data_IF_043028901143
#
_entry.id   IF_043028901143
#
_cell.length_a   1.000
_cell.length_b   1.000
_cell.length_c   1.000
_cell.angle_alpha   90.00
_cell.angle_beta   90.00
_cell.angle_gamma   90.00
#
_symmetry.space_group_name_H-M   'P 1'
#
loop_
_entity.id
_entity.type
_entity.pdbx_description
1 polymer ?
#
# COMPACT_ATOMS: atom_id res chain seq x y z
N UNK A 1 -2.01 17.65 15.19
CA UNK A 1 -0.85 18.66 15.07
C UNK A 1 -0.52 19.33 14.47
N UNK A 2 -0.42 20.93 14.88
CA UNK A 2 -0.65 22.11 14.21
C UNK A 2 0.52 22.35 12.92
N UNK A 3 -0.37 22.89 11.83
CA UNK A 3 0.81 23.19 10.57
C UNK A 3 2.18 23.70 10.83
N UNK A 4 2.61 24.34 11.88
CA UNK A 4 4.06 24.59 11.74
C UNK A 4 4.28 23.31 12.48
N UNK A 5 4.02 22.66 13.43
CA UNK A 5 4.90 21.64 13.42
C UNK A 5 5.02 20.48 12.63
N UNK A 6 4.12 20.41 12.42
CA UNK A 6 3.96 19.24 11.06
C UNK A 6 5.43 19.63 10.37
N UNK A 7 5.28 20.82 9.14
CA UNK A 7 6.51 21.88 8.88
C UNK A 7 7.61 20.89 9.52
N UNK A 8 7.73 21.95 10.65
CA UNK A 8 9.24 21.23 11.25
C UNK A 8 9.68 19.87 11.34
N UNK A 9 8.89 19.39 11.55
CA UNK A 9 8.71 17.62 11.36
C UNK A 9 9.77 17.35 9.97
N UNK A 10 8.41 17.59 9.07
CA UNK A 10 8.55 17.62 7.57
C UNK A 10 9.98 17.34 7.00
N UNK A 11 10.28 19.03 7.82
CA UNK A 11 12.10 19.42 7.12
C UNK A 11 13.26 18.39 8.01
N UNK A 12 12.79 18.61 9.08
CA UNK A 12 13.40 17.39 10.16
C UNK A 12 13.92 16.13 9.18
N UNK A 13 12.71 15.31 8.76
CA UNK A 13 13.00 14.16 8.14
C UNK A 13 13.39 14.09 6.95
N UNK A 14 12.94 15.20 6.27
CA UNK A 14 13.78 15.07 4.74
C UNK A 14 14.99 15.55 5.17
N UNK A 15 15.77 16.44 5.90
CA UNK A 15 17.33 16.19 6.10
C UNK A 15 17.98 15.26 6.74
N UNK A 16 17.41 14.38 7.26
CA UNK A 16 17.74 12.76 7.86
C UNK A 16 17.77 11.98 6.59
N UNK A 17 16.46 11.94 5.98
CA UNK A 17 16.60 11.55 4.67
C UNK A 17 17.77 11.37 3.63
N UNK A 18 17.93 12.90 3.18
CA UNK A 18 19.25 13.66 2.40
C UNK A 18 20.15 12.68 2.61
N UNK A 19 20.32 13.01 3.94
CA UNK A 19 21.89 12.53 4.92
C UNK A 19 22.65 11.04 4.60
N UNK A 20 20.78 10.41 4.98
CA UNK A 20 20.95 8.80 4.83
C UNK A 20 21.15 8.02 3.60
N UNK A 21 20.36 8.60 2.37
CA UNK A 21 20.87 8.35 1.42
C UNK A 21 22.36 8.79 0.53
N UNK A 22 22.76 9.53 1.01
CA UNK A 22 24.19 10.32 0.75
C UNK A 22 25.10 9.54 0.87
N UNK A 23 25.12 9.31 2.49
CA UNK A 23 25.91 8.01 3.10
C UNK A 23 26.14 6.89 2.67
N UNK A 24 24.64 6.15 2.40
CA UNK A 24 24.25 4.66 2.52
C UNK A 24 24.17 4.28 1.09
N UNK A 25 23.78 4.80 -0.06
CA UNK A 25 23.53 4.42 -1.13
C UNK A 25 24.53 5.39 -2.42
N UNK A 26 25.10 4.61 -3.29
CA UNK A 26 26.44 5.14 -3.88
C UNK A 26 25.33 6.13 -4.82
N UNK A 27 24.24 5.16 -5.62
CA UNK A 27 23.74 5.87 -6.48
C UNK A 27 22.97 7.43 -6.31
N UNK A 28 22.58 7.40 -5.02
CA UNK A 28 22.82 8.88 -4.29
C UNK A 28 23.65 9.98 -4.39
N UNK A 29 24.37 9.24 -3.67
CA UNK A 29 25.60 10.08 -3.12
C UNK A 29 26.25 10.60 -4.37
N UNK A 30 26.70 10.07 -5.86
CA UNK A 30 27.05 10.65 -6.38
C UNK A 30 25.76 11.49 -7.35
N UNK A 31 24.60 11.74 -7.32
CA UNK A 31 23.58 12.39 -8.04
C UNK A 31 23.20 13.49 -6.63
N UNK A 32 23.13 13.65 -5.54
CA UNK A 32 23.33 14.63 -4.83
C UNK A 32 24.46 15.65 -4.95
N UNK A 33 25.64 14.64 -4.97
CA UNK A 33 26.81 15.19 -5.62
C UNK A 33 27.12 16.73 -6.40
N UNK A 34 26.46 15.73 -7.71
CA UNK A 34 26.44 16.88 -9.07
C UNK A 34 25.34 17.83 -8.64
N UNK A 35 24.04 17.84 -7.94
CA UNK A 35 23.30 19.15 -7.40
C UNK A 35 23.78 19.45 -6.24
N UNK A 36 24.82 20.01 -5.91
CA UNK A 36 25.10 20.32 -4.91
C UNK A 36 24.64 20.37 -3.47
N UNK A 37 24.31 18.85 -3.24
CA UNK A 37 23.67 18.55 -2.10
C UNK A 37 24.32 17.23 -1.29
N UNK A 38 25.49 17.70 -0.61
CA UNK A 38 26.86 16.65 0.35
C UNK A 38 25.64 16.68 1.41
N UNK A 39 24.84 17.22 1.95
CA UNK A 39 24.14 17.12 3.32
C UNK A 39 23.04 17.40 3.43
N UNK A 40 22.34 17.08 4.47
CA UNK A 40 20.56 17.42 4.47
C UNK A 40 20.95 19.03 5.20
N UNK A 41 22.25 19.50 5.56
CA UNK A 41 21.94 20.54 5.59
C UNK A 41 21.88 21.92 4.99
N UNK A 42 22.17 21.41 3.65
CA UNK A 42 22.02 22.34 1.95
C UNK A 42 20.49 22.21 2.33
N UNK A 43 19.62 21.44 2.78
CA UNK A 43 18.24 21.99 2.57
C UNK A 43 17.76 22.61 4.20
N UNK A 44 17.20 24.19 3.40
CA UNK A 44 16.55 25.30 4.31
C UNK A 44 15.12 25.10 4.64
N UNK A 45 14.48 24.72 3.92
CA UNK A 45 12.93 24.86 3.60
C UNK A 45 13.00 23.22 3.15
N UNK A 46 10.91 23.08 3.60
CA UNK A 46 10.89 22.20 2.44
C UNK A 46 10.07 22.36 0.65
N UNK A 47 10.47 24.07 0.78
CA UNK A 47 10.62 23.75 -1.12
C UNK A 47 11.86 23.69 -1.40
N UNK A 48 12.68 23.04 -0.85
CA UNK A 48 14.10 22.92 -0.92
C UNK A 48 14.48 21.88 -2.08
N UNK A 49 13.29 20.88 -1.53
CA UNK A 49 13.28 19.78 -2.51
C UNK A 49 13.28 19.74 -3.97
N UNK A 50 12.89 20.92 -4.17
CA UNK A 50 12.59 20.58 -5.93
C UNK A 50 14.37 20.66 -6.45
N UNK A 51 14.83 20.98 -5.75
CA UNK A 51 16.67 21.11 -6.00
C UNK A 51 17.45 19.41 -6.04
N UNK A 52 15.90 18.24 -5.39
CA UNK A 52 16.73 17.48 -5.53
C UNK A 52 16.92 16.56 -6.89
N UNK A 53 17.89 15.78 -7.30
CA UNK A 53 17.51 15.21 -8.64
C UNK A 53 16.52 13.92 -8.21
N UNK A 54 15.53 14.19 -9.19
CA UNK A 54 14.53 12.83 -9.50
C UNK A 54 15.23 11.74 -9.74
N UNK A 55 14.24 10.13 -9.26
CA UNK A 55 14.63 9.15 -9.73
C UNK A 55 13.80 8.44 -10.08
N UNK A 56 14.06 7.88 -11.27
CA UNK A 56 13.14 7.36 -12.35
C UNK A 56 13.03 6.29 -12.46
N UNK A 57 11.63 5.32 -13.21
CA UNK A 57 12.09 3.79 -12.82
C UNK A 57 12.94 3.26 -13.80
N UNK A 58 13.86 4.18 -14.29
CA UNK A 58 15.19 3.65 -15.78
C UNK A 58 15.86 3.24 -14.66
N UNK A 59 16.37 4.50 -13.61
CA UNK A 59 17.17 4.24 -12.59
C UNK A 59 17.23 3.37 -11.84
N UNK A 60 15.64 3.19 -11.41
CA UNK A 60 15.60 1.98 -10.34
C UNK A 60 15.87 0.19 -11.08
N UNK A 61 16.07 0.09 -12.59
CA UNK A 61 15.83 -0.79 -13.64
C UNK A 61 17.42 -0.76 -13.67
N UNK A 62 18.38 -0.06 -13.86
CA UNK A 62 19.53 -0.24 -13.91
C UNK A 62 20.47 -0.78 -12.90
N UNK A 63 19.82 0.13 -11.70
CA UNK A 63 20.13 -0.75 -10.39
C UNK A 63 19.68 -2.01 -9.53
N UNK A 64 19.01 -2.30 -10.41
CA UNK A 64 18.53 -4.14 -10.05
C UNK A 64 19.39 -4.58 -9.90
N UNK A 65 19.29 -6.10 -9.12
CA UNK A 65 18.22 -6.07 -8.07
C UNK A 65 18.42 -5.09 -6.45
N UNK A 66 19.56 -4.85 -6.84
CA UNK A 66 20.03 -4.39 -5.08
C UNK A 66 21.14 -3.34 -4.67
N UNK A 67 21.53 -2.88 -6.17
CA UNK A 67 22.11 -1.89 -5.80
C UNK A 67 22.15 -0.37 -5.28
N UNK A 68 20.70 -0.19 -4.99
CA UNK A 68 20.04 1.03 -4.24
C UNK A 68 20.12 0.76 -2.95
N UNK A 69 20.44 -0.85 -2.05
CA UNK A 69 20.11 -0.78 -0.93
C UNK A 69 21.09 0.10 0.19
N UNK A 70 20.43 0.75 0.78
CA UNK A 70 20.93 1.52 1.95
C UNK A 70 21.25 0.81 3.42
N UNK A 71 21.08 -0.27 3.48
CA UNK A 71 21.23 -1.17 4.41
C UNK A 71 21.70 -3.02 3.77
N UNK A 72 22.44 -3.32 4.76
CA UNK A 72 23.40 -4.84 4.29
C UNK A 72 22.24 -5.61 4.42
N UNK A 73 22.29 -6.63 2.99
CA UNK A 73 21.58 -7.90 3.11
C UNK A 73 20.79 -8.65 4.29
N UNK A 74 21.67 -8.83 5.04
CA UNK A 74 21.72 -9.40 6.64
C UNK A 74 20.71 -8.33 7.46
N UNK A 75 20.25 -7.23 7.03
CA UNK A 75 19.40 -6.70 8.30
C UNK A 75 17.66 -6.84 7.24
N UNK A 76 17.80 -7.14 5.63
CA UNK A 76 16.34 -6.93 5.21
C UNK A 76 15.92 -8.57 5.52
N UNK A 77 14.41 -8.52 6.15
CA UNK A 77 13.79 -8.94 6.36
C UNK A 77 12.40 -9.30 5.49
N UNK A 78 12.74 -9.08 4.18
CA UNK A 78 11.13 -9.50 3.50
C UNK A 78 12.17 -8.40 1.74
N UNK A 79 11.65 -9.50 0.69
CA UNK A 79 11.35 -8.58 -0.69
C UNK A 79 10.43 -8.49 -1.39
N UNK A 80 9.74 -7.55 -1.94
CA UNK A 80 8.87 -7.47 -2.24
C UNK A 80 9.32 -7.05 -4.32
N UNK A 81 8.14 -7.40 -5.36
CA UNK A 81 8.73 -6.65 -6.41
C UNK A 81 7.76 -6.74 -7.29
N UNK A 82 7.57 -5.72 -8.06
CA UNK A 82 6.49 -5.13 -9.17
C UNK A 82 6.54 -6.45 -10.02
N UNK A 83 5.05 -6.39 -10.79
CA UNK A 83 4.94 -7.48 -12.16
C UNK A 83 5.83 -7.26 -12.65
N UNK A 84 6.78 -6.05 -13.58
CA UNK A 84 7.72 -6.20 -14.25
C UNK A 84 7.55 -6.32 -16.01
N UNK A 85 5.85 -6.18 -16.02
CA UNK A 85 5.29 -6.03 -17.69
C UNK A 85 5.92 -5.43 -18.64
N UNK A 86 7.07 -4.50 -17.74
CA UNK A 86 7.97 -3.56 -19.20
C UNK A 86 9.26 -3.83 -19.00
N UNK A 87 9.63 -5.21 -18.39
CA UNK A 87 10.96 -5.35 -17.85
C UNK A 87 11.31 -6.38 -17.03
N UNK A 88 12.47 -5.53 -16.35
CA UNK A 88 12.88 -6.20 -15.05
C UNK A 88 12.06 -5.26 -14.15
N UNK A 89 11.67 -5.72 -13.13
CA UNK A 89 10.83 -5.38 -11.84
C UNK A 89 11.13 -4.80 -11.21
N UNK A 90 10.78 -3.81 -10.60
CA UNK A 90 10.89 -3.02 -9.39
C UNK A 90 11.13 -3.60 -8.29
N UNK A 91 12.07 -3.79 -7.40
CA UNK A 91 12.09 -4.33 -6.02
C UNK A 91 12.05 -3.53 -5.02
N UNK A 92 11.62 -3.50 -4.12
CA UNK A 92 11.60 -3.19 -2.60
C UNK A 92 12.28 -4.02 -1.65
N UNK A 93 13.03 -3.43 -0.65
CA UNK A 93 13.60 -4.25 0.30
C UNK A 93 13.25 -3.87 1.78
N UNK A 94 12.78 -4.51 2.52
CA UNK A 94 12.38 -4.51 4.35
C UNK A 94 12.97 -4.56 5.09
N UNK A 95 13.53 -3.72 6.08
CA UNK A 95 13.92 -4.29 7.62
C UNK A 95 12.95 -4.46 8.09
N UNK A 96 13.03 -5.03 9.67
CA UNK A 96 11.66 -5.01 10.29
C UNK A 96 11.21 -3.90 10.77
N UNK A 97 12.43 -3.27 10.43
CA UNK A 97 11.53 -1.49 10.97
C UNK A 97 10.66 -1.01 10.26
N UNK A 98 11.57 -1.07 8.85
CA UNK A 98 10.38 -0.17 7.83
C UNK A 98 9.12 -0.87 7.56
N UNK A 99 9.20 -2.92 8.21
CA UNK A 99 7.44 -3.64 7.99
C UNK A 99 6.62 -2.59 9.06
N UNK A 100 7.30 -2.37 10.06
CA UNK A 100 6.55 -1.95 11.30
C UNK A 100 5.91 -0.43 11.21
N UNK A 101 6.65 0.43 10.38
CA UNK A 101 6.46 1.40 10.01
C UNK A 101 5.46 1.85 8.50
N UNK A 102 5.44 0.15 7.88
CA UNK A 102 4.42 -0.06 6.64
C UNK A 102 3.39 -0.08 7.13
N UNK A 103 3.16 -1.01 8.12
CA UNK A 103 1.96 -1.87 9.15
C UNK A 103 1.18 -0.51 9.37
N UNK A 104 1.79 0.44 9.88
CA UNK A 104 1.26 2.00 10.84
C UNK A 104 0.51 2.86 9.98
N UNK A 105 1.30 2.63 8.64
CA UNK A 105 0.55 3.53 7.82
C UNK A 105 -0.53 3.17 7.24
N UNK A 106 -0.48 1.91 6.83
CA UNK A 106 -1.81 1.21 6.20
C UNK A 106 -3.04 1.13 7.36
N UNK A 107 -2.37 0.67 8.22
CA UNK A 107 -3.74 0.66 9.44
C UNK A 107 -4.27 1.86 9.56
N UNK A 108 -3.44 3.02 8.97
CA UNK A 108 -3.82 5.02 9.30
C UNK A 108 -4.85 5.02 7.93
N UNK A 109 -4.84 4.26 6.77
CA UNK A 109 -5.04 4.33 5.29
C UNK A 109 -6.65 3.21 5.56
N UNK A 110 -6.76 2.64 6.28
CA UNK A 110 -7.36 1.77 6.33
C UNK A 110 -8.94 2.41 7.32
N UNK A 111 -8.31 2.78 8.87
CA UNK A 111 -8.98 4.00 9.34
C UNK A 111 -9.87 5.31 8.48
N UNK A 112 -8.98 5.52 7.79
CA UNK A 112 -9.18 6.37 6.91
C UNK A 112 -10.70 6.48 5.89
N UNK A 113 -10.74 4.43 5.43
CA UNK A 113 -11.39 4.09 4.75
C UNK A 113 -12.43 3.38 5.63
N UNK A 114 -12.32 3.55 6.87
CA UNK A 114 -13.77 3.19 7.60
C UNK A 114 -13.31 2.00 8.64
N UNK A 115 -12.43 1.58 8.41
CA UNK A 115 -12.02 0.06 9.52
C UNK A 115 -12.37 0.28 10.49
N UNK A 116 -12.37 0.08 11.47
CA UNK A 116 -12.15 -0.73 12.68
C UNK A 116 -11.70 -1.76 13.23
N UNK A 117 -10.94 -1.96 14.86
CA UNK A 117 -10.57 -2.89 15.14
C UNK A 117 -11.69 -4.15 15.30
N UNK A 118 -13.24 -3.89 15.40
CA UNK A 118 -14.05 -4.84 15.34
C UNK A 118 -14.71 -5.17 14.43
N UNK A 119 -13.91 -4.95 13.13
CA UNK A 119 -14.12 -5.73 11.46
C UNK A 119 -12.85 -6.82 11.39
N UNK A 120 -14.07 -7.62 10.47
CA UNK A 120 -13.80 -9.01 10.07
C UNK A 120 -13.54 -8.69 8.68
N UNK A 121 -12.58 -8.59 8.22
CA UNK A 121 -11.50 -8.25 7.05
C UNK A 121 -11.41 -9.66 5.82
N UNK A 122 -11.90 -9.49 4.57
CA UNK A 122 -11.69 -10.19 3.84
C UNK A 122 -10.99 -9.58 3.26
N UNK A 123 -9.38 -10.60 3.07
CA UNK A 123 -8.93 -9.72 1.64
C UNK A 123 -8.90 -10.91 -0.04
N UNK A 124 -9.23 -10.34 -0.72
CA UNK A 124 -9.88 -11.02 -1.71
C UNK A 124 -9.01 -10.84 -3.14
N UNK A 125 -7.53 -10.94 -2.58
CA UNK A 125 -6.47 -10.71 -3.59
C UNK A 125 -5.64 -11.55 -3.44
N UNK A 126 -4.58 -11.66 -4.78
CA UNK A 126 -3.21 -12.94 -4.28
C UNK A 126 -2.30 -12.24 -3.39
N UNK A 127 -2.00 -12.95 -2.51
CA UNK A 127 -0.58 -13.13 -1.54
C UNK A 127 0.41 -13.49 -2.67
N UNK A 128 1.70 -12.67 -2.80
CA UNK A 128 2.83 -12.95 -3.96
C UNK A 128 3.86 -11.92 -3.25
N UNK A 129 4.54 -12.04 -4.43
CA UNK A 129 5.95 -11.26 -4.76
C UNK A 129 5.12 -9.41 -4.61
N UNK A 130 4.05 -9.11 -5.51
CA UNK A 130 4.01 -7.86 -5.04
C UNK A 130 3.45 -7.27 -3.62
N UNK A 131 3.47 -5.66 -3.19
CA UNK A 131 3.35 -5.18 -2.21
C UNK A 131 1.73 -5.38 -1.17
N UNK A 132 0.54 -5.32 -2.23
CA UNK A 132 -0.36 -4.90 -1.61
C UNK A 132 -1.38 -5.34 -0.22
N UNK A 133 -1.15 -6.58 -0.67
CA UNK A 133 -1.67 -7.67 -0.02
C UNK A 133 -1.53 -8.26 1.20
N UNK A 134 -0.10 -8.58 1.15
CA UNK A 134 0.80 -8.21 2.68
C UNK A 134 0.95 -6.77 3.36
N UNK A 135 0.75 -5.95 3.35
CA UNK A 135 1.05 -4.79 3.71
C UNK A 135 -0.32 -4.28 4.03
N UNK A 136 -1.83 -4.45 3.33
CA UNK A 136 -2.91 -4.50 4.08
C UNK A 136 -3.54 -5.64 5.16
N UNK A 137 -2.98 -6.66 5.23
CA UNK A 137 -2.38 -7.69 6.04
C UNK A 137 -2.44 -7.43 7.29
N UNK A 138 -0.97 -7.04 7.55
CA UNK A 138 -0.69 -6.47 8.43
C UNK A 138 -0.88 -5.30 8.90
N UNK A 139 -1.41 -4.02 8.59
CA UNK A 139 -2.03 -2.75 8.54
C UNK A 139 -3.29 -3.59 9.23
N UNK A 140 -3.86 -3.98 8.82
CA UNK A 140 -5.50 -4.44 9.13
C UNK A 140 -5.21 -5.64 10.90
N UNK A 141 -4.09 -6.21 10.57
CA UNK A 141 -3.59 -6.98 11.85
C UNK A 141 -3.41 -5.90 13.19
N UNK A 142 -2.27 -4.64 12.94
CA UNK A 142 -2.10 -4.03 13.74
C UNK A 142 -3.13 -2.77 14.10
N UNK A 143 -3.88 -2.79 13.58
CA UNK A 143 -5.30 -1.90 13.69
C UNK A 143 -6.11 -2.79 14.74
N UNK A 144 -6.09 -3.81 14.57
CA UNK A 144 -6.81 -5.24 15.71
C UNK A 144 -7.93 -5.28 14.90
N UNK A 145 -8.01 -5.61 13.66
CA UNK A 145 -9.40 -5.91 12.95
C UNK A 145 -9.09 -7.52 12.70
N UNK A 146 -9.92 -8.24 12.29
CA UNK A 146 -9.87 -9.92 12.23
C UNK A 146 -9.59 -9.78 10.29
N UNK A 147 -8.46 -10.36 10.03
CA UNK A 147 -8.34 -11.00 8.60
C UNK A 147 -8.37 -12.40 8.17
N UNK A 148 -9.59 -12.18 7.50
CA UNK A 148 -9.42 -13.37 6.54
C UNK A 148 -8.46 -13.41 5.46
N UNK A 149 -7.00 -13.96 5.14
CA UNK A 149 -6.32 -14.34 4.03
C UNK A 149 -6.99 -15.07 2.42
N UNK A 150 -8.24 -14.44 2.08
CA UNK A 150 -8.64 -15.32 1.50
C UNK A 150 -8.14 -15.77 -0.30
N UNK A 151 -7.31 -14.61 -0.02
CA UNK A 151 -6.71 -14.59 -1.76
C UNK A 151 -7.57 -14.48 -3.20
N UNK A 152 -6.80 -14.39 -3.73
CA UNK A 152 -7.78 -14.37 -5.32
C UNK A 152 -8.27 -16.16 -5.50
N UNK A 153 -9.09 -15.58 -6.57
CA UNK A 153 -10.10 -16.93 -7.17
C UNK A 153 -10.81 -17.74 -5.95
N UNK A 154 -11.82 -18.89 -6.84
CA UNK A 154 -12.89 -19.68 -5.97
C UNK A 154 -14.03 -18.64 -5.34
N UNK A 155 -14.59 -17.79 -6.26
CA UNK A 155 -15.73 -17.14 -6.01
C UNK A 155 -17.05 -17.15 -5.44
N UNK A 156 -17.49 -18.98 -5.30
CA UNK A 156 -18.27 -19.60 -4.39
C UNK A 156 -17.63 -19.55 -3.23
N UNK A 157 -16.67 -19.49 -2.96
CA UNK A 157 -15.61 -20.09 -1.30
C UNK A 157 -15.87 -18.41 -0.61
N UNK A 158 -15.73 -17.37 -1.64
CA UNK A 158 -15.32 -16.34 -1.41
C UNK A 158 -16.77 -15.69 -0.78
N UNK A 159 -17.85 -16.11 -1.20
CA UNK A 159 -19.27 -15.84 -0.90
C UNK A 159 -20.22 -16.46 0.17
N UNK A 160 -19.26 -17.68 0.49
CA UNK A 160 -19.63 -18.48 1.54
C UNK A 160 -19.28 -17.38 2.80
N UNK A 161 -17.73 -17.79 2.65
CA UNK A 161 -17.16 -16.37 3.71
C UNK A 161 -17.93 -15.46 3.96
N UNK A 162 -18.16 -14.44 3.57
CA UNK A 162 -18.86 -13.10 3.35
C UNK A 162 -19.97 -13.06 4.26
N UNK A 163 -20.68 -14.79 4.35
CA UNK A 163 -21.69 -14.91 5.16
C UNK A 163 -21.11 -15.55 6.75
N UNK A 164 -21.03 -16.32 6.07
CA UNK A 164 -20.50 -17.56 7.07
C UNK A 164 -19.36 -17.07 8.76
N UNK A 165 -18.51 -16.66 7.83
CA UNK A 165 -17.59 -15.60 9.03
C UNK A 165 -17.98 -14.21 9.29
N UNK A 166 -19.08 -13.94 9.11
CA UNK A 166 -19.96 -12.70 9.02
C UNK A 166 -18.76 -11.12 9.02
N UNK A 167 -18.36 -11.33 7.74
CA UNK A 167 -17.01 -10.30 6.73
C UNK A 167 -17.93 -9.27 7.08
N UNK A 168 -17.23 -7.85 7.25
CA UNK A 168 -17.68 -6.75 7.54
C UNK A 168 -16.81 -5.95 6.50
N UNK A 169 -15.70 -6.35 6.41
CA UNK A 169 -15.66 -5.37 4.93
C UNK A 169 -14.39 -6.18 4.09
N UNK A 170 -14.25 -5.58 3.22
CA UNK A 170 -13.51 -6.49 1.70
C UNK A 170 -12.45 -5.77 1.47
N UNK A 171 -11.87 -6.55 0.75
CA UNK A 171 -10.04 -5.98 0.24
C UNK A 171 -10.40 -6.55 -1.20
N UNK A 172 -10.08 -5.63 -2.12
CA UNK A 172 -10.29 -6.46 -3.39
C UNK A 172 -9.31 -4.99 -4.59
N UNK A 173 -9.45 -5.84 -5.63
CA UNK A 173 -9.52 -5.35 -6.82
C UNK A 173 -11.01 -4.27 -6.91
N UNK A 174 -11.17 -3.12 -7.78
CA UNK A 174 -12.04 -2.44 -8.55
C UNK A 174 -13.16 -3.80 -8.95
N UNK A 175 -12.76 -4.19 -10.25
CA UNK A 175 -12.64 -5.39 -10.85
C UNK A 175 -13.50 -6.52 -10.58
N UNK A 176 -13.14 -6.79 -9.11
CA UNK A 176 -13.25 -8.22 -8.78
C UNK A 176 -14.42 -8.11 -7.54
N UNK A 177 -14.41 -6.83 -6.41
CA UNK A 177 -15.47 -6.57 -6.47
C UNK A 177 -16.67 -6.01 -7.24
N UNK A 178 -16.56 -5.59 -7.99
CA UNK A 178 -18.02 -5.74 -9.03
C UNK A 178 -18.12 -6.69 -9.18
N UNK A 179 -17.51 -7.92 -9.68
CA UNK A 179 -17.45 -9.23 -10.02
C UNK A 179 -18.49 -9.75 -8.97
N UNK A 180 -17.59 -9.97 -7.86
CA UNK A 180 -18.51 -10.96 -6.42
C UNK A 180 -19.72 -9.93 -6.14
N UNK A 181 -20.13 -8.96 -6.41
CA UNK A 181 -21.24 -8.00 -6.42
C UNK A 181 -22.45 -8.41 -7.00
N UNK A 182 -22.01 -8.52 -8.66
CA UNK A 182 -23.25 -9.15 -9.33
C UNK A 182 -23.19 -10.95 -9.15
N UNK A 183 -21.99 -11.80 -8.09
CA UNK A 183 -22.46 -13.26 -7.83
C UNK A 183 -23.03 -13.46 -6.72
N UNK A 184 -23.07 -12.27 -5.97
CA UNK A 184 -23.70 -12.01 -4.67
C UNK A 184 -25.19 -12.45 -4.78
N UNK A 185 -25.48 -10.97 -6.03
CA UNK A 185 -27.06 -10.96 -6.72
C UNK A 185 -27.41 -12.19 -7.06
N UNK A 186 -27.07 -12.87 -8.16
CA UNK A 186 -27.05 -14.38 -8.67
C UNK A 186 -27.62 -15.39 -7.43
N UNK A 187 -26.62 -15.16 -6.95
CA UNK A 187 -26.57 -16.21 -5.43
C UNK A 187 -28.36 -16.27 -4.34
N UNK A 188 -28.82 -15.01 -5.47
CA UNK A 188 -30.30 -15.02 -4.37
C UNK A 188 -30.50 -14.78 -3.32
N UNK A 189 -28.83 -14.99 -2.19
CA UNK A 189 -29.07 -14.65 -1.02
C UNK A 189 -29.79 -13.29 -0.31
N UNK A 190 -30.43 -13.01 1.03
CA UNK A 190 -31.03 -11.80 1.15
C UNK A 190 -29.74 -11.49 2.00
N UNK A 191 -29.63 -9.42 1.31
CA UNK A 191 -28.54 -8.53 2.07
C UNK A 191 -28.67 -9.26 3.45
N UNK A 192 -29.58 -9.34 4.61
CA UNK A 192 -29.55 -9.73 5.76
C UNK A 192 -28.71 -10.42 6.16
N UNK A 193 -28.22 -11.70 5.07
CA UNK A 193 -27.39 -12.53 5.36
C UNK A 193 -25.55 -11.88 5.53
N UNK A 194 -25.54 -11.17 4.72
CA UNK A 194 -24.18 -10.37 4.86
C UNK A 194 -24.00 -9.09 5.97
N UNK A 195 -22.85 -9.27 6.63
CA UNK A 195 -22.58 -7.82 7.42
C UNK A 195 -21.41 -6.71 6.88
N UNK A 196 -21.49 -7.07 5.34
CA UNK A 196 -20.30 -6.14 4.78
C UNK A 196 -20.94 -4.45 5.11
N UNK A 197 -19.87 -3.76 5.25
CA UNK A 197 -20.56 -2.31 5.52
C UNK A 197 -19.01 -1.40 4.84
N UNK A 198 -18.06 -1.72 4.30
CA UNK A 198 -17.12 -0.87 3.85
C UNK A 198 -16.08 -2.12 2.96
N UNK A 199 -15.80 -1.51 1.46
CA UNK A 199 -14.54 -1.94 0.88
C UNK A 199 -13.52 -0.81 0.72
N UNK A 200 -12.48 -1.65 0.84
CA UNK A 200 -11.19 -0.62 0.69
C UNK A 200 -10.43 -1.50 -0.54
N UNK A 201 -10.91 -1.14 -1.71
CA UNK A 201 -10.63 -1.43 -3.27
C UNK A 201 -8.83 -0.32 -3.51
N UNK A 202 -8.31 -1.03 -4.03
CA UNK A 202 -6.95 -1.05 -4.57
C UNK A 202 -6.81 -1.18 -5.57
N UNK A 203 -5.31 -1.60 -6.41
CA UNK A 203 -4.23 -1.52 -7.34
C UNK A 203 -4.93 -1.56 -9.07
N UNK A 204 -6.14 -0.72 -8.93
CA UNK A 204 -6.73 -0.66 -10.86
C UNK A 204 -7.37 0.99 -10.74
N UNK A 205 -7.71 1.42 -11.91
CA UNK A 205 -8.30 2.71 -11.97
C UNK A 205 -9.73 2.23 -12.22
N UNK A 206 -10.75 2.84 -11.51
CA UNK A 206 -12.33 2.72 -11.88
C UNK A 206 -13.19 4.27 -12.02
N UNK A 207 -14.03 3.88 -12.59
CA UNK A 207 -14.77 4.77 -13.06
C UNK A 207 -15.91 5.00 -11.85
N UNK A 208 -16.67 6.35 -11.48
CA UNK A 208 -17.66 7.00 -10.62
C UNK A 208 -19.07 5.96 -10.68
N UNK A 209 -19.31 5.53 -12.19
CA UNK A 209 -19.91 4.29 -12.18
C UNK A 209 -19.97 3.01 -12.09
N UNK A 210 -18.70 2.48 -11.75
CA UNK A 210 -18.43 1.15 -11.55
C UNK A 210 -18.40 1.41 -10.22
N UNK A 211 -18.29 2.35 -9.59
CA UNK A 211 -18.21 2.63 -7.99
C UNK A 211 -19.48 2.82 -7.43
N UNK A 212 -20.64 3.70 -7.91
CA UNK A 212 -21.90 3.53 -7.99
C UNK A 212 -22.34 2.33 -7.61
N UNK A 213 -22.39 1.30 -9.32
CA UNK A 213 -22.54 -0.47 -9.26
C UNK A 213 -22.34 -0.81 -8.18
N UNK A 214 -21.15 -1.25 -7.33
CA UNK A 214 -20.86 -1.65 -6.45
C UNK A 214 -21.29 -1.27 -5.17
N UNK A 215 -21.29 0.23 -4.71
CA UNK A 215 -21.84 0.49 -3.38
C UNK A 215 -23.73 -0.12 -4.04
N UNK A 216 -24.22 0.56 -4.29
CA UNK A 216 -25.58 -0.24 -4.87
C UNK A 216 -25.30 -1.64 -4.46
N UNK A 217 -24.99 -2.45 -5.31
CA UNK A 217 -25.45 -4.02 -5.28
C UNK A 217 -24.90 -4.28 -3.80
N UNK A 218 -23.88 -4.02 -3.09
CA UNK A 218 -23.32 -4.64 -1.82
C UNK A 218 -23.68 -4.20 -0.94
N UNK A 219 -24.68 -2.72 -0.93
CA UNK A 219 -24.57 -1.93 0.20
C UNK A 219 -23.88 -1.48 1.49
N UNK A 220 -22.43 -1.12 0.35
CA UNK A 220 -21.35 -0.70 1.33
C UNK A 220 -20.74 0.54 0.87
N UNK A 221 -19.99 1.22 1.82
CA UNK A 221 -19.19 2.12 1.36
C UNK A 221 -17.96 1.96 1.05
N UNK A 222 -17.25 2.01 -0.11
CA UNK A 222 -16.27 2.00 -0.69
C UNK A 222 -14.62 3.10 -0.85
N UNK A 223 -13.65 3.16 -0.52
CA UNK A 223 -12.91 3.53 0.00
C UNK A 223 -11.81 3.09 -1.53
N UNK A 224 -11.13 4.26 -2.26
CA UNK A 224 -10.44 4.01 -3.28
C UNK A 224 -9.13 4.20 -2.65
N UNK A 225 -8.13 3.31 -2.86
CA UNK A 225 -7.23 3.57 -2.01
C UNK A 225 -5.73 3.26 -3.28
N UNK A 226 -5.03 4.44 -3.16
CA UNK A 226 -3.45 4.47 -4.56
C UNK A 226 -2.49 4.03 -3.61
N UNK A 227 -1.56 3.00 -4.44
CA UNK A 227 -0.08 2.59 -3.69
C UNK A 227 0.71 1.96 -4.54
N UNK A 228 1.89 2.32 -4.57
CA UNK A 228 2.97 1.71 -5.44
C UNK A 228 4.14 1.37 -4.80
N UNK A 229 5.03 0.33 -5.37
CA UNK A 229 6.05 -0.38 -4.84
C UNK A 229 7.21 0.41 -4.31
N UNK A 230 7.48 1.72 -5.19
CA UNK A 230 8.31 2.61 -4.89
C UNK A 230 8.35 3.67 -4.33
N UNK A 231 6.99 3.97 -3.45
CA UNK A 231 6.67 4.22 -2.27
C UNK A 231 6.69 3.27 -1.00
N UNK A 232 6.84 2.22 -1.03
CA UNK A 232 6.27 1.35 -0.11
C UNK A 232 5.28 0.79 0.15
N UNK A 233 4.19 0.59 -0.84
CA UNK A 233 3.23 0.35 -1.29
C UNK A 233 2.16 0.70 -1.33
#
# INVERSE_FOLDING_TARGET
MPRAELEALQLQRLKRIVDYCYNNVPFYHERLNRAGVTSGDKIKTLSDVQYLPYTTKDDIRDNYPFQMLAQPMSKIVRIHASSGTTGKPTVGVYTQRDLDNWSDQVARVAVGGGATADDIIQISFGYGLFTGALGLHYGLEKLGATVIPASSGNTQKQLMMFRDFGVTGLVATPSYALYLSECMKEAGYPRSDYKLRIGLLVSESWTPEMRDQIEHNMQIFVSDNYGMTELGG
#
